data_IF_348384683483
#
_entry.id   IF_348384683483
#
_cell.length_a   1.000
_cell.length_b   1.000
_cell.length_c   1.000
_cell.angle_alpha   90.00
_cell.angle_beta   90.00
_cell.angle_gamma   90.00
#
_symmetry.space_group_name_H-M   'P 1'
#
loop_
_entity.id
_entity.type
_entity.pdbx_description
1 polymer ?
#
# COMPACT_ATOMS: atom_id res chain seq x y z
N UNK A 1 -12.35 -2.29 2.74
CA UNK A 1 -12.11 -2.06 3.84
C UNK A 1 -12.75 -2.47 5.64
N UNK A 2 -14.07 -1.86 4.91
CA UNK A 2 -14.81 -2.29 6.87
C UNK A 2 -15.92 -3.16 6.28
N UNK A 3 -16.16 -4.30 7.13
CA UNK A 3 -17.36 -5.43 6.54
C UNK A 3 -18.37 -4.65 6.61
N UNK A 4 -18.75 -5.05 5.62
CA UNK A 4 -20.39 -4.62 5.49
C UNK A 4 -21.89 -5.35 6.24
N UNK A 5 -21.55 -5.78 7.37
CA UNK A 5 -22.60 -6.00 8.36
C UNK A 5 -22.11 -4.73 8.85
N UNK A 6 -20.72 -4.04 9.56
CA UNK A 6 -20.88 -2.58 10.20
C UNK A 6 -21.09 -1.76 9.44
N UNK A 7 -21.28 -1.77 7.70
CA UNK A 7 -21.84 -0.86 7.20
C UNK A 7 -23.19 -0.37 6.99
N UNK A 8 -23.87 -1.86 7.19
CA UNK A 8 -25.61 -1.86 7.38
C UNK A 8 -25.61 -0.85 8.76
N UNK A 9 -24.73 -1.31 9.75
CA UNK A 9 -24.94 -0.83 11.35
C UNK A 9 -24.90 0.59 11.02
N UNK A 10 -24.00 1.12 10.60
CA UNK A 10 -23.97 2.78 10.31
C UNK A 10 -24.94 2.90 9.79
N UNK A 11 -24.95 3.06 8.42
CA UNK A 11 -26.47 3.30 7.48
C UNK A 11 -27.63 3.32 8.03
N UNK A 12 -28.01 2.29 9.46
CA UNK A 12 -29.14 2.05 9.74
C UNK A 12 -29.24 2.84 11.03
N UNK A 13 -28.18 3.45 11.46
CA UNK A 13 -27.88 4.34 12.78
C UNK A 13 -28.54 5.80 12.03
N UNK A 14 -27.52 6.03 10.77
CA UNK A 14 -28.03 7.32 10.29
C UNK A 14 -29.09 7.23 9.88
N UNK A 15 -30.11 6.17 9.18
CA UNK A 15 -30.97 6.33 9.23
C UNK A 15 -32.50 6.79 10.88
N UNK A 16 -32.11 6.01 11.13
CA UNK A 16 -32.26 6.08 12.68
C UNK A 16 -32.64 7.63 12.74
N UNK A 17 -31.42 8.47 13.25
CA UNK A 17 -31.06 9.67 13.35
C UNK A 17 -31.88 10.56 12.13
N UNK A 18 -31.81 10.63 11.04
CA UNK A 18 -32.83 11.27 9.79
C UNK A 18 -34.30 10.93 10.28
N UNK A 19 -34.99 10.24 10.74
CA UNK A 19 -36.11 9.81 11.10
C UNK A 19 -36.78 10.07 12.23
N UNK A 20 -35.59 10.39 13.15
CA UNK A 20 -35.70 11.36 13.91
C UNK A 20 -36.19 10.47 15.52
N UNK A 21 -36.17 8.90 15.39
CA UNK A 21 -36.38 7.92 16.00
C UNK A 21 -35.70 7.99 17.59
N UNK A 22 -34.68 8.75 17.79
CA UNK A 22 -34.22 8.45 18.59
C UNK A 22 -34.84 9.54 20.07
N UNK A 23 -34.49 9.01 21.35
CA UNK A 23 -34.22 9.87 23.38
C UNK A 23 -34.00 11.03 22.98
N UNK A 24 -34.89 12.60 23.54
CA UNK A 24 -34.35 13.12 23.84
C UNK A 24 -32.83 13.62 24.03
N UNK A 25 -32.45 14.23 23.72
CA UNK A 25 -30.70 14.82 24.22
C UNK A 25 -29.65 13.96 23.51
N UNK A 26 -30.07 12.55 22.79
CA UNK A 26 -28.77 12.40 22.06
C UNK A 26 -28.71 12.97 20.64
N UNK A 27 -29.28 13.45 20.31
CA UNK A 27 -29.32 14.20 18.93
C UNK A 27 -28.09 15.36 18.68
N UNK A 28 -27.75 16.24 20.03
CA UNK A 28 -26.96 16.99 19.60
C UNK A 28 -25.42 16.41 19.57
N UNK A 29 -25.12 15.14 20.75
CA UNK A 29 -23.38 14.44 20.67
C UNK A 29 -23.72 13.24 19.37
N UNK A 30 -25.17 13.01 18.64
CA UNK A 30 -24.34 12.23 17.24
C UNK A 30 -24.20 13.03 16.40
N UNK A 31 -24.56 14.24 16.35
CA UNK A 31 -24.94 15.76 15.02
C UNK A 31 -23.64 16.07 15.05
N UNK A 32 -22.50 16.28 16.21
CA UNK A 32 -21.30 16.79 16.80
C UNK A 32 -20.53 15.66 15.97
N UNK A 33 -20.17 14.11 16.59
CA UNK A 33 -19.76 13.12 16.25
C UNK A 33 -19.84 13.10 14.62
N UNK A 34 -21.45 12.90 13.83
CA UNK A 34 -21.18 13.32 12.66
C UNK A 34 -20.53 14.10 11.91
N UNK A 35 -20.75 15.89 12.45
CA UNK A 35 -20.10 16.64 11.76
C UNK A 35 -18.39 16.77 12.29
N UNK A 36 -17.83 16.31 13.23
CA UNK A 36 -16.48 15.45 12.96
C UNK A 36 -16.19 14.43 12.25
N UNK A 37 -16.85 13.67 12.05
CA UNK A 37 -16.64 12.55 10.73
C UNK A 37 -16.99 12.60 9.41
N UNK A 38 -17.40 13.98 9.20
CA UNK A 38 -17.51 14.70 7.22
C UNK A 38 -16.56 15.41 7.56
N UNK A 39 -15.88 16.17 8.35
CA UNK A 39 -14.84 17.41 8.42
C UNK A 39 -13.67 16.32 8.17
N UNK A 40 -13.46 15.10 8.89
CA UNK A 40 -12.13 14.27 8.74
C UNK A 40 -12.63 13.93 7.22
N UNK A 41 -13.45 13.23 7.23
CA UNK A 41 -13.83 12.95 5.15
C UNK A 41 -13.31 14.02 4.63
N UNK A 42 -13.28 15.57 4.56
CA UNK A 42 -13.30 16.41 3.93
C UNK A 42 -11.85 16.59 4.32
N UNK A 43 -10.81 16.63 4.98
CA UNK A 43 -9.34 16.82 5.27
C UNK A 43 -9.00 15.45 4.29
N UNK A 44 -9.61 14.45 4.58
CA UNK A 44 -9.02 13.42 3.41
C UNK A 44 -9.18 13.23 1.96
N UNK A 45 -10.26 13.81 1.72
CA UNK A 45 -10.44 13.93 0.27
C UNK A 45 -9.76 15.04 -0.23
N UNK A 46 -9.03 15.86 0.67
CA UNK A 46 -8.19 17.07 -0.15
C UNK A 46 -6.82 16.80 -0.09
N UNK A 47 -6.37 15.75 0.04
CA UNK A 47 -4.62 15.39 0.19
C UNK A 47 -3.87 14.58 1.16
N UNK A 48 -4.77 13.37 1.38
CA UNK A 48 -4.50 12.22 2.43
C UNK A 48 -3.55 11.21 1.35
N UNK A 49 -2.43 11.48 1.22
CA UNK A 49 -1.90 10.48 -0.12
C UNK A 49 -1.25 9.53 0.55
N UNK A 50 -0.78 9.13 1.72
CA UNK A 50 -0.09 8.32 2.30
C UNK A 50 -0.72 7.15 2.92
N UNK A 51 -0.27 6.41 3.51
CA UNK A 51 -0.84 4.96 4.38
C UNK A 51 -1.93 4.45 4.00
N UNK A 52 -3.13 5.11 3.32
CA UNK A 52 -4.11 4.04 3.08
C UNK A 52 -5.14 4.71 4.08
N UNK A 53 -5.85 3.17 4.35
CA UNK A 53 -6.78 3.66 5.58
C UNK A 53 -6.57 3.46 7.27
N UNK A 54 -5.36 3.83 6.76
CA UNK A 54 -4.56 4.12 8.39
C UNK A 54 -5.03 5.62 8.76
N UNK A 55 -5.04 6.41 7.74
CA UNK A 55 -5.62 7.45 7.75
C UNK A 55 -7.04 8.05 8.68
N UNK A 56 -7.68 6.72 7.85
CA UNK A 56 -9.16 6.96 8.03
C UNK A 56 -9.85 6.48 9.44
N UNK A 57 -8.50 5.30 10.35
CA UNK A 57 -9.43 4.71 11.42
C UNK A 57 -9.95 5.83 12.07
N UNK A 58 -9.15 7.33 12.35
CA UNK A 58 -10.48 7.83 13.38
C UNK A 58 -11.98 7.94 12.94
N UNK A 59 -12.28 8.53 11.68
CA UNK A 59 -13.28 7.95 10.77
C UNK A 59 -13.97 6.87 11.19
N UNK A 60 -13.64 5.31 11.04
CA UNK A 60 -14.17 4.18 11.24
C UNK A 60 -14.65 4.18 13.11
N UNK A 61 -13.60 4.61 13.70
CA UNK A 61 -14.02 5.00 15.03
C UNK A 61 -15.43 5.60 15.42
N UNK A 62 -15.17 7.06 14.78
CA UNK A 62 -16.52 8.20 14.94
C UNK A 62 -17.34 7.52 13.79
N UNK A 63 -17.72 6.57 13.06
CA UNK A 63 -19.11 5.76 12.55
C UNK A 63 -19.25 4.64 13.18
N UNK A 64 -18.79 4.01 14.19
CA UNK A 64 -18.79 3.34 15.12
C UNK A 64 -20.13 3.43 15.82
N UNK A 65 -20.25 4.45 16.61
CA UNK A 65 -21.20 5.37 17.23
C UNK A 65 -22.66 5.29 16.68
N UNK A 66 -22.89 5.92 15.45
CA UNK A 66 -24.30 5.23 15.10
C UNK A 66 -24.66 4.51 14.63
N UNK A 67 -23.61 3.14 14.61
CA UNK A 67 -23.63 1.90 14.89
C UNK A 67 -24.38 1.36 15.94
N UNK A 68 -23.84 1.88 16.47
CA UNK A 68 -23.82 1.62 18.22
C UNK A 68 -25.44 2.43 18.43
N UNK A 69 -25.78 3.59 18.01
CA UNK A 69 -27.09 3.73 18.24
C UNK A 69 -28.19 2.89 17.36
N UNK A 70 -27.94 2.17 16.30
CA UNK A 70 -28.78 1.48 15.63
C UNK A 70 -28.92 0.26 16.25
N UNK A 71 -27.77 -0.03 17.27
CA UNK A 71 -28.00 -1.86 18.20
C UNK A 71 -28.97 -1.09 19.24
N UNK A 72 -28.59 0.14 19.97
CA UNK A 72 -29.32 0.72 21.10
C UNK A 72 -31.14 0.65 20.44
N UNK A 73 -31.31 1.68 19.15
CA UNK A 73 -32.54 1.21 19.10
C UNK A 73 -33.48 -0.13 18.64
N UNK A 74 -32.18 -1.01 18.16
CA UNK A 74 -32.89 -2.24 18.05
C UNK A 74 -33.64 -2.89 19.20
N UNK A 75 -32.47 -2.62 20.61
CA UNK A 75 -32.98 -3.27 21.72
C UNK A 75 -34.16 -2.95 22.57
N UNK A 76 -33.84 -1.26 22.28
CA UNK A 76 -35.45 -0.55 22.60
C UNK A 76 -36.96 -0.80 22.30
N UNK A 77 -36.64 -0.89 21.18
CA UNK A 77 -37.55 -1.31 20.03
C UNK A 77 -38.26 -2.76 20.57
N UNK A 78 -39.72 -3.09 20.76
CA UNK A 78 -40.26 -4.33 21.29
C UNK A 78 -40.39 -4.93 19.52
N UNK A 79 -40.00 -4.27 18.64
CA UNK A 79 -40.23 -4.83 17.05
C UNK A 79 -38.97 -6.07 16.79
N UNK A 80 -39.44 -7.33 16.69
CA UNK A 80 -38.76 -8.19 15.97
C UNK A 80 -37.72 -8.11 15.10
N UNK A 81 -38.09 -7.14 13.50
CA UNK A 81 -37.72 -7.33 12.91
C UNK A 81 -36.26 -6.22 12.87
N UNK A 82 -36.28 -4.84 13.65
CA UNK A 82 -35.08 -4.37 14.29
C UNK A 82 -33.84 -5.21 15.18
N UNK A 83 -34.39 -6.29 15.97
CA UNK A 83 -33.72 -7.26 16.48
C UNK A 83 -32.62 -7.89 15.31
N UNK A 84 -33.57 -8.12 14.28
CA UNK A 84 -33.11 -9.30 13.17
C UNK A 84 -32.63 -8.81 12.45
N UNK A 85 -32.54 -7.23 11.66
CA UNK A 85 -31.74 -6.20 10.63
C UNK A 85 -30.20 -6.50 11.38
N UNK A 86 -30.24 -5.87 13.01
CA UNK A 86 -29.25 -5.68 13.40
C UNK A 86 -28.29 -7.09 13.92
N UNK A 87 -29.38 -8.10 14.31
CA UNK A 87 -28.39 -9.50 14.55
C UNK A 87 -27.63 -10.06 13.27
N UNK A 88 -28.73 -9.81 12.24
CA UNK A 88 -28.04 -10.51 10.93
C UNK A 88 -26.78 -9.45 10.58
N UNK A 89 -26.72 -8.27 10.55
CA UNK A 89 -25.74 -7.67 10.28
C UNK A 89 -24.20 -7.82 10.93
N UNK A 90 -24.39 -7.94 12.83
CA UNK A 90 -23.63 -8.52 13.34
C UNK A 90 -23.18 -9.80 13.02
N UNK A 91 -23.73 -10.43 12.62
CA UNK A 91 -23.68 -11.79 12.24
C UNK A 91 -22.89 -11.95 11.26
N UNK A 92 -23.08 -11.28 10.21
CA UNK A 92 -22.19 -11.33 8.97
C UNK A 92 -20.81 -10.42 9.03
N UNK A 93 -20.82 -9.28 9.92
CA UNK A 93 -19.88 -8.74 10.39
C UNK A 93 -18.76 -9.96 10.90
N UNK A 94 -19.20 -10.38 11.89
CA UNK A 94 -18.05 -11.78 12.21
C UNK A 94 -18.16 -12.93 11.46
N UNK A 95 -18.70 -13.14 10.69
CA UNK A 95 -18.07 -14.16 9.60
C UNK A 95 -17.74 -13.60 8.65
N UNK A 96 -17.63 -12.12 8.40
CA UNK A 96 -16.53 -11.96 7.24
C UNK A 96 -14.90 -11.39 7.96
N UNK A 97 -15.11 -10.94 9.14
CA UNK A 97 -13.63 -10.27 9.81
C UNK A 97 -13.10 -11.26 10.64
N UNK A 98 -13.68 -12.54 11.14
CA UNK A 98 -12.96 -12.99 12.46
C UNK A 98 -11.94 -13.87 11.65
N UNK A 99 -12.75 -14.53 10.29
CA UNK A 99 -11.88 -15.81 9.66
C UNK A 99 -10.70 -15.14 9.17
N UNK A 100 -10.12 -13.80 9.16
CA UNK A 100 -9.24 -13.30 8.60
C UNK A 100 -8.00 -13.31 9.31
N UNK A 101 -7.16 -14.44 9.21
CA UNK A 101 -5.92 -14.15 9.73
C UNK A 101 -4.90 -12.94 9.66
N UNK A 102 -4.85 -12.25 8.70
CA UNK A 102 -3.49 -11.13 8.03
C UNK A 102 -4.56 -9.74 7.83
N UNK A 103 -5.58 -9.25 9.27
CA UNK A 103 -6.55 -7.73 8.92
C UNK A 103 -5.93 -7.14 8.68
N UNK A 104 -4.51 -6.10 8.14
CA UNK A 104 -4.21 -5.87 7.14
C UNK A 104 -4.91 -6.04 5.54
N UNK A 105 -4.69 -7.43 5.37
CA UNK A 105 -5.30 -7.76 3.64
C UNK A 105 -6.85 -7.72 3.55
N UNK A 106 -7.34 -7.83 4.72
CA UNK A 106 -9.27 -7.47 4.99
C UNK A 106 -9.72 -6.31 3.75
N UNK A 107 -10.52 -6.92 3.11
CA UNK A 107 -11.28 -5.73 1.95
C UNK A 107 -12.78 -6.46 2.02
N UNK A 108 -13.54 -5.98 1.50
CA UNK A 108 -15.50 -6.01 1.77
C UNK A 108 -15.63 -7.17 0.92
N UNK A 109 -16.43 -7.49 1.38
CA UNK A 109 -17.37 -8.30 0.21
C UNK A 109 -17.73 -7.88 -1.02
N UNK A 110 -18.01 -6.52 -1.21
CA UNK A 110 -18.13 -5.87 -2.24
C UNK A 110 -17.23 -5.57 -3.46
N UNK A 111 -16.43 -5.62 -3.04
CA UNK A 111 -14.96 -5.81 -3.97
C UNK A 111 -14.06 -7.47 -4.07
N UNK A 112 -14.92 -8.27 -3.45
CA UNK A 112 -14.44 -9.08 -3.69
C UNK A 112 -13.58 -9.76 -2.97
N UNK A 113 -13.30 -9.47 -1.34
CA UNK A 113 -12.58 -9.70 -0.20
C UNK A 113 -10.99 -9.14 -0.34
N UNK A 114 -10.22 -10.00 0.61
CA UNK A 114 -8.75 -9.91 0.21
C UNK A 114 -8.27 -10.38 -0.56
N UNK A 115 -8.78 -11.32 -1.49
CA UNK A 115 -8.45 -11.63 -3.05
C UNK A 115 -8.07 -10.49 -4.02
N UNK A 116 -9.32 -9.46 -4.04
CA UNK A 116 -9.54 -8.87 -5.22
C UNK A 116 -8.82 -7.20 -5.09
N UNK A 117 -8.52 -7.36 -3.43
CA UNK A 117 -8.20 -5.76 -2.98
C UNK A 117 -6.99 -4.94 -3.89
N UNK A 118 -5.84 -6.00 -4.09
CA UNK A 118 -4.88 -4.80 -4.83
C UNK A 118 -5.39 -4.27 -5.81
N UNK A 119 -6.25 -5.14 -6.68
CA UNK A 119 -6.86 -3.82 -7.70
C UNK A 119 -7.60 -2.58 -7.57
N UNK A 120 -8.04 -2.58 -6.37
CA UNK A 120 -8.32 -1.47 -6.27
C UNK A 120 -7.08 -0.36 -5.24
N UNK A 121 -6.58 -0.75 -5.12
CA UNK A 121 -5.47 -0.05 -3.92
C UNK A 121 -4.18 -0.59 -4.33
N UNK A 122 -3.06 0.42 -4.21
CA UNK A 122 -1.39 0.46 -5.00
C UNK A 122 -0.91 0.83 -3.41
N UNK A 123 -1.70 1.56 -2.42
CA UNK A 123 -0.60 1.38 -1.24
C UNK A 123 -0.20 0.38 -0.44
N UNK A 124 0.73 0.79 0.27
CA UNK A 124 1.24 -0.19 1.62
C UNK A 124 0.52 -1.01 2.16
N UNK A 125 -1.02 -0.11 2.22
CA UNK A 125 -2.40 -0.81 2.99
C UNK A 125 -3.36 -2.04 2.78
N UNK A 126 -2.07 -2.68 1.12
CA UNK A 126 -2.76 -4.02 0.70
C UNK A 126 -2.87 -5.14 1.46
N UNK A 127 -1.41 -5.00 2.06
CA UNK A 127 -0.97 -6.29 3.06
C UNK A 127 0.03 -5.83 3.81
N UNK A 128 0.27 -5.08 4.07
CA UNK A 128 1.80 -4.51 4.99
C UNK A 128 2.96 -5.60 5.12
N UNK A 129 3.22 -6.14 3.80
CA UNK A 129 4.29 -7.36 3.93
C UNK A 129 4.03 -8.45 4.78
N UNK A 130 2.78 -8.70 5.28
CA UNK A 130 2.42 -9.85 6.13
C UNK A 130 2.38 -11.21 5.38
N UNK A 131 3.44 -11.45 4.36
CA UNK A 131 3.17 -12.69 3.80
C UNK A 131 5.05 -13.50 3.77
N UNK A 132 5.52 -12.79 4.72
CA UNK A 132 6.64 -13.56 4.99
C UNK A 132 7.49 -14.83 5.12
N UNK A 133 6.00 -15.44 5.13
CA UNK A 133 6.20 -17.04 5.96
C UNK A 133 6.04 -17.62 4.57
N UNK A 134 5.26 -16.95 3.94
CA UNK A 134 5.24 -17.84 2.34
C UNK A 134 5.70 -17.25 1.35
N UNK A 135 6.53 -16.61 1.34
CA UNK A 135 7.53 -16.37 0.94
C UNK A 135 9.16 -16.94 1.49
N UNK A 136 9.34 -17.01 2.34
CA UNK A 136 10.69 -18.17 3.07
C UNK A 136 9.92 -19.58 2.65
N UNK A 137 9.01 -20.05 2.93
CA UNK A 137 8.10 -21.62 2.37
C UNK A 137 8.41 -21.41 0.64
N UNK A 138 8.25 -20.92 0.07
CA UNK A 138 8.47 -20.88 -1.48
C UNK A 138 9.90 -20.81 -1.76
N UNK A 139 10.41 -19.96 -1.16
CA UNK A 139 12.31 -19.88 -1.48
C UNK A 139 13.00 -21.20 -1.11
N UNK A 140 12.57 -21.41 0.40
CA UNK A 140 13.16 -23.07 0.54
C UNK A 140 12.72 -24.12 0.05
N UNK A 141 11.54 -24.29 -0.75
CA UNK A 141 11.07 -24.95 -1.08
C UNK A 141 11.14 -25.31 -2.90
N UNK A 142 11.19 -23.80 -3.10
CA UNK A 142 11.05 -24.04 -4.83
C UNK A 142 12.24 -23.58 -5.66
N UNK A 143 13.14 -22.51 -4.74
CA UNK A 143 13.74 -21.61 -5.19
C UNK A 143 15.30 -21.69 -5.07
N UNK A 144 16.07 -22.18 -3.52
CA UNK A 144 16.89 -22.87 -3.38
C UNK A 144 17.32 -24.24 -3.40
N UNK A 145 16.95 -25.06 -4.01
CA UNK A 145 17.16 -26.26 -4.53
C UNK A 145 17.22 -26.11 -5.82
N UNK A 146 16.77 -25.25 -6.33
CA UNK A 146 17.01 -24.36 -8.27
C UNK A 146 18.20 -24.11 -8.04
N UNK A 147 18.96 -23.32 -7.18
CA UNK A 147 19.73 -22.45 -7.06
C UNK A 147 19.47 -21.11 -7.77
N UNK A 148 18.28 -20.97 -7.37
CA UNK A 148 17.74 -19.65 -8.11
C UNK A 148 17.52 -18.36 -7.05
N UNK A 149 18.22 -17.35 -7.65
CA UNK A 149 18.12 -16.12 -6.72
C UNK A 149 17.18 -15.37 -7.04
N UNK A 150 16.05 -14.92 -6.45
CA UNK A 150 15.02 -13.90 -6.58
C UNK A 150 15.25 -12.68 -6.99
N UNK A 151 14.72 -11.79 -7.66
CA UNK A 151 14.50 -10.47 -7.53
C UNK A 151 13.41 -10.31 -6.44
N UNK A 152 13.98 -9.15 -5.46
CA UNK A 152 12.98 -9.47 -4.28
C UNK A 152 12.61 -7.94 -4.11
N UNK A 153 11.44 -7.86 -4.95
CA UNK A 153 9.90 -6.83 -5.02
C UNK A 153 9.42 -6.86 -4.03
N UNK A 154 9.19 -7.40 -3.04
CA UNK A 154 8.75 -8.03 -1.99
C UNK A 154 9.33 -7.41 -0.46
N UNK A 155 9.23 -6.51 -0.11
CA UNK A 155 10.24 -6.19 1.21
C UNK A 155 9.90 -7.28 2.11
N UNK A 156 10.69 -7.18 3.22
CA UNK A 156 10.94 -8.23 4.50
C UNK A 156 11.76 -6.99 5.27
N UNK A 157 11.34 -7.17 6.34
CA UNK A 157 12.30 -6.54 7.46
C UNK A 157 13.83 -6.92 7.12
N UNK A 158 14.45 -6.40 6.71
CA UNK A 158 16.35 -7.27 7.05
C UNK A 158 16.48 -8.02 7.91
N UNK A 159 16.55 -7.33 9.40
CA UNK A 159 16.53 -9.06 10.38
C UNK A 159 15.12 -10.04 9.98
N UNK A 160 14.36 -10.17 9.72
CA UNK A 160 13.65 -11.16 9.21
C UNK A 160 14.02 -12.14 7.82
N UNK A 161 14.80 -11.75 6.54
CA UNK A 161 15.37 -12.03 5.70
C UNK A 161 16.33 -12.49 6.00
N UNK A 162 16.99 -12.09 7.20
CA UNK A 162 18.47 -12.92 8.32
C UNK A 162 17.79 -14.31 8.70
N UNK A 163 16.84 -13.94 9.56
CA UNK A 163 15.99 -15.30 10.29
C UNK A 163 15.85 -16.12 9.41
N UNK A 164 15.50 -15.71 8.29
CA UNK A 164 14.61 -16.67 7.54
C UNK A 164 16.06 -17.71 5.94
N UNK A 165 16.86 -16.82 6.67
CA UNK A 165 18.50 -17.75 5.75
C UNK A 165 17.62 -17.23 3.81
N UNK A 166 17.64 -16.04 3.71
CA UNK A 166 16.92 -16.06 2.19
C UNK A 166 17.97 -15.07 1.57
N UNK A 167 18.11 -15.48 0.36
CA UNK A 167 19.24 -14.69 -0.76
C UNK A 167 18.29 -14.42 -1.82
N UNK A 168 19.38 -13.11 -2.63
CA UNK A 168 17.89 -12.59 -3.44
C UNK A 168 19.29 -11.60 -3.71
N UNK A 169 18.84 -11.02 -5.75
CA UNK A 169 19.69 -10.40 -5.91
C UNK A 169 19.52 -8.97 -5.84
N UNK A 170 21.22 -8.43 -5.49
CA UNK A 170 21.61 -7.56 -4.66
C UNK A 170 22.10 -7.73 -2.88
N UNK A 171 21.65 -8.55 -2.87
CA UNK A 171 22.36 -8.68 -1.35
C UNK A 171 24.02 -9.14 -1.45
N UNK A 172 23.92 -9.80 -2.41
CA UNK A 172 25.82 -10.00 -2.72
C UNK A 172 26.16 -8.88 -4.06
N UNK A 173 26.79 -7.99 -3.46
CA UNK A 173 27.15 -6.64 -4.63
C UNK A 173 28.01 -6.94 -5.90
N UNK A 174 28.60 -8.23 -5.39
CA UNK A 174 29.70 -8.50 -6.26
C UNK A 174 29.65 -9.88 -7.36
N UNK A 175 28.40 -10.66 -6.52
CA UNK A 175 28.40 -11.88 -7.65
C UNK A 175 26.61 -10.76 -8.65
N UNK A 176 26.14 -9.93 -7.96
CA UNK A 176 25.09 -9.59 -9.04
C UNK A 176 25.19 -8.14 -9.76
N UNK A 177 26.44 -7.50 -9.28
CA UNK A 177 26.63 -6.16 -10.16
C UNK A 177 25.92 -6.15 -11.62
N UNK A 178 26.37 -7.67 -12.85
CA UNK A 178 25.48 -7.56 -13.86
C UNK A 178 24.19 -7.51 -13.83
N UNK A 179 23.33 -8.35 -13.07
CA UNK A 179 22.15 -8.43 -12.96
C UNK A 179 21.58 -7.08 -12.51
N UNK A 180 22.15 -6.11 -11.71
CA UNK A 180 21.35 -5.03 -11.22
C UNK A 180 22.39 -3.77 -11.86
N UNK A 181 22.59 -4.13 -12.65
CA UNK A 181 23.22 -2.66 -13.85
C UNK A 181 22.50 -2.56 -14.92
N UNK A 182 21.52 -3.53 -15.77
CA UNK A 182 20.87 -3.57 -16.81
C UNK A 182 19.46 -3.64 -16.21
N UNK A 183 18.39 -2.89 -16.89
CA UNK A 183 16.80 -2.89 -16.56
C UNK A 183 16.21 -3.93 -16.86
N UNK A 184 16.79 -4.60 -17.47
CA UNK A 184 16.35 -6.05 -18.10
C UNK A 184 16.86 -7.20 -17.01
N UNK A 185 15.71 -7.72 -16.57
CA UNK A 185 16.05 -9.20 -15.78
C UNK A 185 15.79 -10.63 -16.20
N UNK A 186 16.26 -11.31 -15.92
CA UNK A 186 16.17 -12.63 -16.34
C UNK A 186 16.05 -13.79 -15.06
N UNK A 187 15.07 -14.10 -14.53
CA UNK A 187 14.69 -14.96 -13.32
C UNK A 187 13.60 -15.24 -12.72
N UNK A 188 13.51 -15.22 -11.16
CA UNK A 188 12.19 -15.21 -10.76
C UNK A 188 12.01 -14.09 -9.72
N UNK A 189 10.81 -13.07 -10.06
CA UNK A 189 10.74 -12.08 -9.18
C UNK A 189 9.93 -12.22 -8.36
N UNK A 190 9.98 -11.99 -7.05
CA UNK A 190 9.17 -11.90 -6.16
C UNK A 190 8.45 -10.70 -5.39
N UNK A 191 6.62 -10.06 -5.93
CA UNK A 191 6.37 -8.97 -5.76
C UNK A 191 5.38 -9.05 -5.32
N UNK A 192 4.85 -7.52 -4.39
CA UNK A 192 3.81 -7.55 -3.76
C UNK A 192 2.82 -6.52 -5.11
N UNK A 193 1.67 -7.20 -4.70
CA UNK A 193 0.38 -7.07 -5.79
C UNK A 193 0.18 -5.62 -5.99
N UNK A 194 0.71 -4.36 -4.64
CA UNK A 194 0.55 -3.38 -4.37
C UNK A 194 1.02 -2.93 -6.05
N UNK A 195 2.61 -3.28 -6.31
CA UNK A 195 3.63 -3.28 -7.27
C UNK A 195 2.87 -3.39 -8.72
N UNK A 196 1.38 -4.05 -8.93
CA UNK A 196 1.11 -4.12 -10.59
C UNK A 196 0.26 -2.94 -10.45
N UNK A 197 -0.09 -1.86 -9.78
CA UNK A 197 -0.66 -0.58 -10.33
C UNK A 197 -0.01 0.03 -10.87
N UNK A 198 -0.42 1.16 -11.45
CA UNK A 198 0.54 2.21 -12.51
C UNK A 198 0.81 3.34 -11.30
N UNK A 199 2.05 3.74 -11.96
CA UNK A 199 2.66 4.50 -10.93
C UNK A 199 3.68 5.69 -11.82
N UNK A 200 3.61 6.68 -11.55
CA UNK A 200 4.36 8.13 -11.79
C UNK A 200 5.89 7.99 -12.15
N UNK A 201 6.73 7.03 -11.14
CA UNK A 201 7.69 6.54 -11.23
C UNK A 201 8.19 5.60 -10.74
N UNK A 202 9.09 4.65 -10.73
CA UNK A 202 9.24 3.08 -10.80
C UNK A 202 8.29 1.96 -11.26
N UNK A 203 8.19 2.47 -12.54
CA UNK A 203 6.86 1.44 -12.55
C UNK A 203 6.98 0.28 -13.55
N UNK A 204 6.58 -0.59 -13.35
CA UNK A 204 6.95 -2.18 -13.94
C UNK A 204 5.83 -2.09 -14.97
N UNK A 205 5.68 -2.03 -15.85
CA UNK A 205 4.44 -2.82 -16.81
C UNK A 205 4.42 -3.64 -17.24
N UNK A 206 5.65 -5.04 -17.55
CA UNK A 206 5.64 -5.96 -17.90
C UNK A 206 5.14 -6.80 -16.97
N UNK A 207 4.72 -6.46 -15.41
CA UNK A 207 4.41 -7.51 -14.00
C UNK A 207 3.09 -6.64 -14.67
N UNK A 208 2.49 -6.05 -14.30
CA UNK A 208 1.32 -5.93 -14.88
C UNK A 208 0.25 -6.69 -15.80
N UNK A 209 1.08 -6.83 -16.99
CA UNK A 209 0.57 -7.80 -17.69
C UNK A 209 1.16 -9.28 -18.60
N UNK A 210 1.67 -9.68 -17.08
CA UNK A 210 2.19 -10.83 -16.76
C UNK A 210 1.17 -11.49 -15.60
N UNK A 211 0.80 -13.07 -16.07
CA UNK A 211 0.16 -13.93 -14.97
C UNK A 211 1.72 -14.44 -14.44
N UNK A 212 1.33 -14.10 -12.88
CA UNK A 212 2.09 -14.56 -12.07
C UNK A 212 1.81 -16.10 -12.29
N UNK A 213 3.59 -17.03 -12.19
CA UNK A 213 3.60 -18.51 -12.02
C UNK A 213 3.10 -19.13 -10.85
N UNK A 214 2.91 -18.70 -9.58
CA UNK A 214 2.29 -18.74 -8.35
C UNK A 214 2.03 -17.25 -7.77
N UNK A 215 0.87 -17.70 -6.85
CA UNK A 215 0.71 -16.80 -5.93
C UNK A 215 0.06 -16.97 -4.35
N UNK A 216 0.52 -16.24 -3.64
CA UNK A 216 0.10 -16.40 -2.25
C UNK A 216 -0.61 -15.30 -1.51
N UNK A 217 -2.13 -14.85 -2.23
CA UNK A 217 -2.81 -13.77 -1.97
C UNK A 217 -2.12 -12.40 -2.49
N UNK A 218 -1.56 -11.25 -1.69
CA UNK A 218 -0.44 -10.59 -2.53
C UNK A 218 0.49 -10.64 -2.54
N UNK A 219 1.55 -11.78 -2.33
CA UNK A 219 2.48 -11.70 -3.10
C UNK A 219 2.25 -12.76 -4.36
N UNK A 220 2.93 -12.29 -5.21
CA UNK A 220 3.33 -12.75 -6.37
C UNK A 220 4.34 -13.31 -7.13
N UNK A 221 4.83 -14.35 -7.77
CA UNK A 221 5.74 -14.51 -8.18
C UNK A 221 5.47 -15.45 -9.93
N UNK A 222 6.67 -14.43 -10.73
CA UNK A 222 7.01 -14.14 -11.65
C UNK A 222 8.38 -14.80 -11.89
N UNK A 223 8.24 -15.14 -13.76
CA UNK A 223 9.49 -16.03 -14.31
C UNK A 223 9.35 -15.77 -15.38
N UNK A 224 10.42 -15.39 -15.78
CA UNK A 224 11.09 -14.90 -17.33
C UNK A 224 12.36 -13.64 -17.48
N UNK A 225 11.61 -12.82 -18.34
CA UNK A 225 12.32 -12.18 -18.58
C UNK A 225 11.59 -10.49 -18.82
N UNK A 226 11.93 -9.64 -18.00
CA UNK A 226 11.27 -8.50 -17.58
C UNK A 226 12.21 -7.22 -17.60
N UNK A 227 11.21 -5.54 -18.00
CA UNK A 227 12.37 -5.02 -17.77
C UNK A 227 11.82 -3.83 -16.60
N UNK A 228 12.98 -4.60 -15.78
CA UNK A 228 12.75 -4.21 -13.99
C UNK A 228 13.83 -2.82 -13.86
N UNK A 229 13.41 -1.64 -14.48
CA UNK A 229 14.34 -0.78 -14.73
C UNK A 229 13.55 0.29 -13.42
N UNK A 230 12.43 0.05 -13.16
CA UNK A 230 11.91 0.57 -12.25
C UNK A 230 11.92 0.15 -10.45
N UNK A 231 12.38 -1.29 -11.05
CA UNK A 231 12.43 -1.78 -9.12
C UNK A 231 13.96 -1.69 -8.90
N UNK A 232 14.74 -1.62 -10.03
CA UNK A 232 16.30 -1.36 -9.61
C UNK A 232 16.61 0.35 -9.56
N UNK A 233 15.63 1.00 -10.05
CA UNK A 233 16.09 2.43 -9.49
C UNK A 233 15.31 3.11 -8.21
N UNK A 234 14.48 2.22 -7.80
CA UNK A 234 13.90 2.49 -6.50
C UNK A 234 15.08 1.83 -5.50
N UNK A 235 15.76 0.22 -5.78
CA UNK A 235 16.53 0.36 -5.09
C UNK A 235 17.61 0.70 -4.95
N UNK A 236 18.27 1.63 -5.78
CA UNK A 236 19.34 2.46 -6.01
C UNK A 236 18.88 3.92 -5.37
N UNK A 237 17.89 4.42 -5.44
CA UNK A 237 17.51 5.47 -4.86
C UNK A 237 17.40 5.18 -3.33
N UNK A 238 17.22 4.26 -2.63
CA UNK A 238 16.96 4.02 -1.13
C UNK A 238 18.61 3.65 -0.73
N UNK A 239 19.35 2.94 -1.48
CA UNK A 239 20.87 2.46 -0.96
C UNK A 239 21.66 4.01 -1.13
N UNK A 240 21.22 4.98 -2.33
CA UNK A 240 21.72 5.93 -2.18
C UNK A 240 21.65 6.86 -0.80
N UNK A 241 20.29 7.10 -0.47
CA UNK A 241 20.51 8.00 0.93
C UNK A 241 20.27 7.33 1.66
N UNK A 242 20.78 6.00 2.21
CA UNK A 242 21.47 4.98 3.16
C UNK A 242 22.98 5.49 3.46
N UNK A 243 23.58 6.17 1.95
CA UNK A 243 25.09 6.61 1.91
C UNK A 243 24.90 7.70 2.33
N UNK A 244 24.03 8.57 1.80
CA UNK A 244 23.85 10.19 2.14
C UNK A 244 23.63 10.33 3.53
N UNK A 245 22.91 9.33 4.09
CA UNK A 245 22.36 9.88 5.75
C UNK A 245 22.76 8.76 6.40
N UNK A 246 24.11 8.27 6.62
CA UNK A 246 24.61 7.22 7.33
C UNK A 246 25.53 8.32 8.13
N UNK A 247 25.92 7.83 9.42
CA UNK A 247 26.60 8.48 10.29
C UNK A 247 28.05 9.17 9.89
N UNK A 248 28.65 8.19 8.94
CA UNK A 248 30.02 8.56 8.29
C UNK A 248 29.09 8.47 7.01
N UNK A 249 28.56 9.77 5.96
CA UNK A 249 28.23 9.84 4.99
C UNK A 249 29.25 9.46 3.97
N UNK A 250 28.83 8.75 2.80
CA UNK A 250 29.42 8.82 1.61
C UNK A 250 28.48 9.35 0.42
N UNK A 251 29.59 10.33 0.29
CA UNK A 251 28.57 11.27 -0.41
C UNK A 251 28.99 10.76 -2.15
N UNK A 252 30.16 10.02 -2.75
CA UNK A 252 30.18 9.93 -3.99
C UNK A 252 29.25 9.01 -4.46
N UNK A 253 29.72 8.16 -3.16
CA UNK A 253 28.64 6.58 -3.82
C UNK A 253 27.16 6.94 -3.94
N UNK A 254 26.72 7.89 -2.68
CA UNK A 254 25.66 8.09 -3.03
C UNK A 254 25.21 8.66 -4.38
N UNK A 255 25.31 10.20 -5.00
CA UNK A 255 25.60 10.53 -6.19
C UNK A 255 25.50 9.91 -7.13
N UNK A 256 26.81 8.43 -7.30
CA UNK A 256 26.85 7.76 -8.65
C UNK A 256 25.38 6.91 -8.44
N UNK A 257 24.89 6.70 -7.71
CA UNK A 257 23.75 5.29 -6.90
C UNK A 257 22.70 6.39 -7.49
N UNK A 258 22.21 7.62 -7.39
CA UNK A 258 21.23 8.61 -7.59
C UNK A 258 21.11 8.73 -9.19
N UNK A 259 22.28 9.25 -9.62
CA UNK A 259 22.48 8.89 -11.08
C UNK A 259 22.51 7.96 -11.75
N UNK A 260 22.30 6.22 -11.27
CA UNK A 260 22.14 5.71 -11.76
C UNK A 260 21.19 5.38 -11.52
N UNK A 261 20.26 6.03 -10.45
CA UNK A 261 18.46 5.42 -10.50
C UNK A 261 17.88 6.35 -11.59
N UNK A 262 18.07 7.52 -11.49
CA UNK A 262 18.02 8.76 -12.84
C UNK A 262 17.73 7.95 -14.62
N UNK A 263 19.25 7.13 -14.29
CA UNK A 263 19.32 6.31 -16.15
C UNK A 263 18.58 5.35 -15.84
N UNK A 264 17.85 4.39 -14.91
CA UNK A 264 16.79 3.71 -15.06
C UNK A 264 15.12 3.81 -14.77
N UNK A 265 14.93 5.53 -14.36
CA UNK A 265 13.64 6.04 -14.18
C UNK A 265 13.94 7.33 -14.58
N UNK A 266 14.45 7.60 -15.53
CA UNK A 266 14.08 9.29 -15.25
C UNK A 266 12.82 10.07 -15.09
N UNK A 267 11.94 9.69 -14.86
CA UNK A 267 10.82 9.96 -14.06
C UNK A 267 10.83 10.62 -12.82
N UNK A 268 11.89 9.69 -12.08
CA UNK A 268 11.95 10.32 -10.48
C UNK A 268 12.63 11.48 -10.26
N UNK A 269 11.61 12.40 -10.18
CA UNK A 269 12.06 13.72 -10.01
C UNK A 269 12.85 13.84 -8.34
N UNK A 270 12.40 13.35 -7.51
CA UNK A 270 13.23 13.22 -5.95
C UNK A 270 14.37 12.55 -5.85
N UNK A 271 15.06 11.90 -6.87
CA UNK A 271 16.57 11.64 -7.42
C UNK A 271 16.95 12.91 -7.62
N UNK A 272 16.43 13.62 -8.41
CA UNK A 272 17.35 15.23 -9.16
C UNK A 272 17.49 16.12 -7.77
N UNK A 273 16.11 16.56 -7.38
CA UNK A 273 16.47 16.77 -6.08
C UNK A 273 16.90 16.41 -5.01
N UNK A 274 17.62 15.58 -4.59
CA UNK A 274 18.47 14.70 -3.68
C UNK A 274 20.22 15.27 -4.40
N UNK A 275 20.51 15.54 -5.43
CA UNK A 275 21.32 15.27 -6.25
C UNK A 275 21.49 16.75 -6.27
N UNK A 276 20.59 17.77 -6.63
CA UNK A 276 20.74 19.34 -6.20
C UNK A 276 20.99 19.67 -5.21
N UNK A 277 20.14 18.92 -4.06
CA UNK A 277 20.56 19.18 -2.40
C UNK A 277 21.53 19.47 -1.72
N UNK A 278 22.48 18.06 -2.11
CA UNK A 278 23.47 17.84 -1.23
C UNK A 278 24.63 17.52 -1.98
N UNK A 279 25.18 17.19 -3.06
CA UNK A 279 26.43 16.55 -3.66
C UNK A 279 26.78 17.21 -4.67
N UNK A 280 26.47 18.34 -5.26
CA UNK A 280 26.55 18.70 -6.06
C UNK A 280 26.29 20.73 -6.41
N UNK A 281 27.30 21.74 -5.32
CA UNK A 281 27.15 23.25 -5.76
C UNK A 281 27.21 23.36 -6.62
N UNK A 282 28.30 22.55 -8.00
CA UNK A 282 28.60 22.82 -9.12
C UNK A 282 28.01 22.23 -10.55
N UNK A 283 26.67 21.16 -9.94
CA UNK A 283 26.03 20.95 -10.92
C UNK A 283 24.72 21.47 -11.77
N UNK A 284 25.22 22.43 -13.34
CA UNK A 284 24.58 23.21 -14.00
C UNK A 284 23.69 22.14 -14.44
N UNK A 285 23.46 21.37 -14.50
CA UNK A 285 22.62 19.80 -14.63
C UNK A 285 21.14 20.00 -13.29
N UNK A 286 21.35 20.41 -12.28
CA UNK A 286 20.29 20.39 -11.42
C UNK A 286 18.86 21.12 -11.47
N UNK A 287 19.35 23.02 -11.91
CA UNK A 287 18.54 23.47 -12.74
C UNK A 287 17.42 23.10 -13.49
N UNK A 288 17.99 22.85 -14.27
CA UNK A 288 17.23 22.26 -15.73
C UNK A 288 16.50 21.26 -15.47
N UNK A 289 17.08 19.56 -15.01
CA UNK A 289 16.69 18.93 -14.44
C UNK A 289 15.30 19.04 -13.84
N UNK A 290 15.51 19.94 -12.57
CA UNK A 290 14.39 20.30 -11.38
C UNK A 290 13.35 20.93 -12.12
N UNK A 291 13.73 22.07 -12.89
CA UNK A 291 12.42 22.93 -13.82
C UNK A 291 11.51 21.79 -14.84
N UNK A 292 12.62 20.97 -15.49
CA UNK A 292 11.64 19.99 -16.58
C UNK A 292 11.32 18.81 -15.59
N UNK A 293 11.34 18.75 -14.85
CA UNK A 293 10.93 17.63 -13.94
C UNK A 293 9.45 18.33 -12.89
N UNK A 294 9.60 19.86 -12.56
CA UNK A 294 8.74 20.30 -11.68
C UNK A 294 7.66 20.53 -12.81
N UNK A 295 7.80 20.72 -13.90
CA UNK A 295 7.44 21.05 -14.96
C UNK A 295 6.27 19.56 -15.43
N UNK A 296 6.91 18.68 -15.36
CA UNK A 296 6.49 17.14 -15.77
C UNK A 296 5.77 16.08 -14.92
N UNK A 297 5.96 17.08 -13.47
CA UNK A 297 5.56 16.91 -12.17
C UNK A 297 4.14 16.72 -12.32
N UNK A 298 3.18 15.97 -12.43
CA UNK A 298 1.97 15.88 -12.59
C UNK A 298 1.22 16.80 -11.88
N UNK A 299 0.84 18.00 -12.29
CA UNK A 299 0.19 19.41 -11.80
C UNK A 299 -0.96 18.68 -11.19
N UNK A 300 -0.87 18.31 -9.50
CA UNK A 300 -2.22 17.46 -9.19
C UNK A 300 -2.55 16.50 -9.78
N UNK A 301 -1.64 15.07 -8.81
CA UNK A 301 -2.92 14.16 -8.82
C UNK A 301 -4.10 14.38 -8.48
N UNK A 302 -4.72 15.19 -9.09
CA UNK A 302 -6.59 15.09 -9.23
C UNK A 302 -6.34 14.12 -9.53
N UNK A 303 -6.98 12.80 -9.15
CA UNK A 303 -7.24 11.69 -8.70
C UNK A 303 -8.61 12.01 -9.82
N UNK A 304 -8.67 11.61 -10.75
CA UNK A 304 -9.75 10.95 -11.52
C UNK A 304 -9.95 9.87 -11.06
N UNK A 305 -10.71 9.69 -9.21
CA UNK A 305 -11.68 8.97 -8.78
C UNK A 305 -12.82 8.81 -9.46
N UNK A 306 -13.19 7.65 -10.54
CA UNK A 306 -14.13 6.97 -11.20
C UNK A 306 -14.72 7.51 -12.43
N UNK A 307 -14.16 6.59 -13.24
CA UNK A 307 -15.21 6.63 -14.48
C UNK A 307 -15.28 4.90 -14.72
#
# INVERSE_FOLDING_TARGET
>A
KLPIGLSVLVLFGLFVFFKRLFLPGTKLGLAIVLAATLLFLLVLALGSTYAGIRHALPIVVLLAVPGGCAIRTAFTRRSKFWKAVVGAALAVAIASAVPVMRPWEYFNEIIGGTKNGYLYFSDEGVDLWQRGKELAAYYHQVLEPAGDFPLLDYALFGPEEKARHLDWVGRDKKRDEARVSSPIFSGTILANAKFLGEKPFWDTPDLRHTAPTARFGNLLVFRGTFNCGGIFAQNLYYDARSKIYAEKPDLEEGERLLRQSVRLDPKEFFADIQLGNGIGAESVFAGTAFQTNVAACPQRSRTRAID
#
